data_IF_647424045370
#
_entry.id   IF_647424045370
#
_cell.length_a   1.000
_cell.length_b   1.000
_cell.length_c   1.000
_cell.angle_alpha   90.00
_cell.angle_beta   90.00
_cell.angle_gamma   90.00
#
_symmetry.space_group_name_H-M   'P 1'
#
loop_
_entity.id
_entity.type
_entity.pdbx_description
1 polymer ?
#
# COMPACT_ATOMS: atom_id res chain seq x y z
N UNK A 1 -14.01 -17.43 -15.66
CA UNK A 1 -12.56 -17.07 -16.02
C UNK A 1 -11.60 -16.84 -13.80
N UNK A 2 -10.89 -17.79 -13.93
CA UNK A 2 -10.53 -17.72 -12.55
C UNK A 2 -9.93 -16.35 -12.42
N UNK A 3 -9.43 -16.04 -11.18
CA UNK A 3 -9.01 -15.24 -10.32
C UNK A 3 -7.26 -15.55 -11.08
N UNK A 4 -6.75 -14.58 -11.83
CA UNK A 4 -4.94 -14.68 -11.84
C UNK A 4 -4.12 -13.68 -10.92
N UNK A 5 -3.91 -14.06 -10.39
CA UNK A 5 -2.86 -13.79 -9.17
C UNK A 5 -1.63 -13.32 -9.74
N UNK A 6 -1.68 -11.98 -10.31
CA UNK A 6 -0.33 -11.76 -11.61
C UNK A 6 0.52 -11.54 -10.66
N UNK A 7 0.65 -10.85 -9.58
CA UNK A 7 1.27 -10.03 -8.40
C UNK A 7 1.05 -11.17 -7.13
N UNK A 8 1.32 -12.65 -7.25
CA UNK A 8 1.20 -13.23 -5.81
C UNK A 8 2.82 -13.48 -5.64
N UNK A 9 2.87 -13.03 -4.18
CA UNK A 9 4.05 -13.12 -3.58
C UNK A 9 5.18 -11.80 -3.80
N UNK A 10 4.52 -10.74 -4.56
CA UNK A 10 5.52 -9.65 -4.65
C UNK A 10 5.25 -8.28 -3.52
N UNK A 11 5.69 -7.83 -3.49
CA UNK A 11 5.43 -6.16 -2.48
C UNK A 11 5.75 -5.31 -3.70
N UNK A 12 4.35 -4.05 -3.38
CA UNK A 12 4.52 -2.95 -4.31
C UNK A 12 4.08 -1.77 -3.57
N UNK A 13 4.76 -0.35 -3.89
CA UNK A 13 4.50 1.01 -3.40
C UNK A 13 4.11 1.81 -4.10
N UNK A 14 3.00 1.69 -3.56
CA UNK A 14 2.16 2.61 -4.20
C UNK A 14 2.18 4.40 -4.03
N UNK A 15 2.68 5.60 -5.13
CA UNK A 15 2.10 7.00 -4.37
C UNK A 15 0.89 7.36 -4.83
N UNK A 16 0.12 8.81 -3.86
CA UNK A 16 -0.85 8.65 -4.13
C UNK A 16 -1.57 7.94 -3.74
N UNK A 17 -1.48 6.83 -3.09
CA UNK A 17 -2.76 5.79 -2.84
C UNK A 17 -3.83 5.91 -2.13
N UNK A 18 -4.18 6.97 -1.00
CA UNK A 18 -5.60 7.22 -0.11
C UNK A 18 -6.83 7.60 -0.89
N UNK A 19 -6.74 8.37 -2.31
CA UNK A 19 -8.03 8.65 -3.27
C UNK A 19 -7.68 7.93 -4.86
N UNK A 20 -8.94 8.29 -5.68
CA UNK A 20 -8.98 8.15 -7.11
C UNK A 20 -8.53 7.28 -7.67
N UNK A 21 -7.55 7.12 -8.05
CA UNK A 21 -6.76 6.54 -9.31
C UNK A 21 -5.77 5.42 -8.26
N UNK A 22 -5.46 6.06 -7.73
CA UNK A 22 -4.12 5.41 -6.76
C UNK A 22 -4.60 4.17 -5.53
N UNK A 23 -5.77 4.86 -5.24
CA UNK A 23 -6.62 3.85 -4.29
C UNK A 23 -7.41 2.82 -5.17
N UNK A 24 -7.89 3.21 -6.44
CA UNK A 24 -8.19 1.61 -6.81
C UNK A 24 -6.93 0.84 -7.38
N UNK A 25 -6.06 1.55 -7.40
CA UNK A 25 -4.93 0.55 -7.74
C UNK A 25 -4.43 -0.17 -6.71
N UNK A 26 -3.81 0.74 -5.70
CA UNK A 26 -4.13 -0.29 -4.12
C UNK A 26 -5.02 -1.59 -4.14
N UNK A 27 -5.88 -1.42 -4.35
CA UNK A 27 -7.12 -2.71 -4.23
C UNK A 27 -6.94 -3.48 -5.53
N UNK A 28 -6.68 -3.13 -6.26
CA UNK A 28 -6.38 -4.16 -7.81
C UNK A 28 -5.40 -4.90 -7.54
N UNK A 29 -4.13 -4.15 -7.14
CA UNK A 29 -2.83 -5.16 -6.70
C UNK A 29 -3.21 -5.97 -5.43
N UNK A 30 -3.92 -5.55 -4.39
CA UNK A 30 -3.89 -6.40 -2.97
C UNK A 30 -4.90 -7.81 -4.01
N UNK A 31 -5.65 -7.81 -4.90
CA UNK A 31 -6.31 -8.37 -5.29
C UNK A 31 -5.87 -9.62 -5.96
N UNK A 32 -4.77 -9.07 -6.61
CA UNK A 32 -4.07 -9.90 -7.34
C UNK A 32 -2.83 -10.37 -6.72
N UNK A 33 -3.04 -10.50 -5.37
CA UNK A 33 -2.23 -11.14 -4.35
C UNK A 33 -1.01 -10.63 -3.95
N UNK A 34 -0.72 -9.20 -4.06
CA UNK A 34 0.13 -8.44 -3.80
C UNK A 34 -0.09 -8.01 -2.53
N UNK A 35 1.15 -7.76 -1.79
CA UNK A 35 1.78 -6.70 -0.20
C UNK A 35 1.77 -5.74 -0.91
N UNK A 36 0.99 -4.73 0.00
CA UNK A 36 1.33 -3.28 -1.15
C UNK A 36 0.93 -2.27 0.84
N UNK A 37 2.51 -1.50 0.20
CA UNK A 37 3.05 -0.25 0.92
C UNK A 37 2.10 0.82 0.01
N UNK A 38 1.19 2.11 0.68
CA UNK A 38 0.93 3.06 -0.03
C UNK A 38 1.35 4.29 0.79
N UNK A 39 1.53 5.20 -0.32
CA UNK A 39 1.62 6.64 0.15
C UNK A 39 0.88 7.78 -0.20
N UNK A 40 0.24 8.72 0.70
CA UNK A 40 -0.63 9.83 0.80
C UNK A 40 0.09 10.59 2.26
N UNK A 41 -0.35 12.18 1.59
CA UNK A 41 -0.40 13.12 2.70
C UNK A 41 -1.81 12.93 3.14
N UNK A 42 -2.89 12.88 2.21
CA UNK A 42 -4.20 12.38 3.45
C UNK A 42 -3.66 11.92 4.35
N UNK A 43 -3.58 11.74 5.61
CA UNK A 43 -3.38 10.58 6.66
C UNK A 43 -4.85 10.21 7.10
N UNK A 44 -5.85 10.63 7.04
CA UNK A 44 -7.36 10.25 7.01
C UNK A 44 -7.60 9.55 6.47
N UNK A 45 -7.72 10.07 5.14
CA UNK A 45 -7.77 9.04 3.61
C UNK A 45 -6.46 7.56 3.68
N UNK A 46 -5.86 7.79 4.02
CA UNK A 46 -4.93 6.93 4.13
C UNK A 46 -4.62 5.75 5.39
N UNK A 47 -5.08 5.93 6.68
CA UNK A 47 -5.65 5.85 7.50
C UNK A 47 -6.56 4.57 7.77
N UNK A 48 -8.40 5.28 6.83
CA UNK A 48 -9.27 4.52 6.71
C UNK A 48 -8.96 3.47 5.45
N UNK A 49 -8.54 3.79 4.67
CA UNK A 49 -8.21 2.93 3.01
C UNK A 49 -7.44 2.01 4.18
N UNK A 50 -6.54 1.55 4.77
CA UNK A 50 -5.64 0.82 5.49
C UNK A 50 -6.73 -0.03 6.25
N UNK A 51 -7.15 0.64 7.05
CA UNK A 51 -8.34 -0.07 8.41
C UNK A 51 -9.46 -0.84 7.48
N UNK A 52 -9.93 -0.12 6.54
CA UNK A 52 -10.82 -0.87 5.73
C UNK A 52 -10.02 -2.53 5.19
N UNK A 53 -9.16 -2.15 4.29
CA UNK A 53 -8.81 -3.30 3.96
C UNK A 53 -8.26 -4.44 4.60
N UNK A 54 -7.29 -4.03 5.98
CA UNK A 54 -6.94 -4.73 6.31
C UNK A 54 -7.89 -6.12 6.99
N UNK A 55 -9.38 -5.09 7.73
CA UNK A 55 -10.38 -5.76 7.83
C UNK A 55 -10.94 -7.25 6.46
N UNK A 56 -10.99 -6.60 5.65
CA UNK A 56 -10.73 -7.33 4.40
C UNK A 56 -9.75 -8.55 4.09
N UNK A 57 -9.11 -8.44 4.91
CA UNK A 57 -7.98 -9.67 5.06
C UNK A 57 -6.90 -9.20 4.12
N UNK A 58 -6.30 -8.17 3.75
CA UNK A 58 -5.81 -7.78 2.55
C UNK A 58 -3.93 -7.31 3.59
N UNK A 59 -2.90 -7.89 3.16
CA UNK A 59 -1.74 -7.44 3.40
C UNK A 59 -1.17 -6.06 3.00
N UNK A 60 -1.48 -4.70 3.86
CA UNK A 60 -1.97 -3.45 3.24
C UNK A 60 -1.11 -2.71 4.72
N UNK A 61 -0.33 -1.80 4.05
CA UNK A 61 0.78 -0.59 4.95
C UNK A 61 0.48 1.04 4.22
N UNK A 62 -0.46 1.72 4.93
CA UNK A 62 -0.62 3.05 4.78
C UNK A 62 0.82 3.50 5.66
N UNK A 63 1.59 5.25 4.47
CA UNK A 63 2.36 5.39 5.10
C UNK A 63 2.14 7.29 4.69
N UNK A 64 1.91 8.00 5.87
CA UNK A 64 2.13 9.22 5.79
C UNK A 64 3.36 10.14 5.04
N UNK A 65 3.00 10.59 3.95
CA UNK A 65 4.11 11.07 3.64
C UNK A 65 3.71 12.12 2.69
N UNK A 66 4.37 13.09 2.32
CA UNK A 66 4.81 14.38 1.36
C UNK A 66 6.10 13.41 0.06
N UNK A 67 5.80 13.22 -1.34
CA UNK A 67 6.52 12.97 -2.49
C UNK A 67 7.22 13.67 -2.66
N UNK A 68 7.33 14.98 -2.04
CA UNK A 68 7.91 16.58 -2.82
C UNK A 68 9.14 16.53 -1.81
N UNK A 69 9.43 15.80 -0.58
CA UNK A 69 10.44 15.91 0.37
C UNK A 69 11.38 14.37 0.32
N UNK A 70 12.23 14.05 0.12
CA UNK A 70 13.14 13.29 -0.41
C UNK A 70 13.02 12.45 0.89
N UNK A 71 13.37 12.92 2.43
CA UNK A 71 13.80 12.31 3.61
C UNK A 71 12.51 11.79 3.74
N UNK A 72 11.08 11.72 3.44
CA UNK A 72 10.06 11.06 3.36
C UNK A 72 9.82 9.86 2.68
N UNK A 73 10.38 10.35 1.36
CA UNK A 73 10.34 9.27 0.00
C UNK A 73 11.34 8.01 0.86
N UNK A 74 12.73 8.41 0.95
CA UNK A 74 13.29 7.36 1.70
C UNK A 74 13.04 7.25 3.22
N UNK A 75 12.54 7.11 3.69
CA UNK A 75 11.46 6.60 4.97
C UNK A 75 10.48 5.83 4.21
N UNK A 76 9.67 6.23 3.42
CA UNK A 76 8.72 5.42 2.84
C UNK A 76 9.03 3.65 1.84
N UNK A 77 9.67 4.05 1.23
CA UNK A 77 10.70 2.95 0.51
C UNK A 77 11.09 2.18 1.47
N UNK A 78 12.10 2.52 2.70
CA UNK A 78 13.20 1.62 3.74
C UNK A 78 11.37 1.62 4.79
N UNK A 79 10.12 2.06 4.77
CA UNK A 79 9.51 0.98 5.66
C UNK A 79 8.36 -0.31 4.67
N UNK A 80 8.75 0.15 3.24
CA UNK A 80 8.17 -0.74 2.10
C UNK A 80 8.85 -2.57 2.26
N UNK A 81 10.05 -1.84 2.41
CA UNK A 81 11.55 -3.12 2.50
C UNK A 81 11.83 -3.71 3.66
N UNK A 82 11.16 -3.11 4.95
CA UNK A 82 10.96 -3.60 6.51
C UNK A 82 10.70 -4.84 6.56
N UNK A 83 10.90 -6.00 6.23
CA UNK A 83 10.01 -7.11 6.39
C UNK A 83 9.17 -7.60 7.89
N UNK A 84 9.77 -6.16 9.20
CA UNK A 84 8.98 -6.76 10.35
C UNK A 84 7.90 -5.59 10.33
N UNK A 85 7.42 -4.24 9.92
CA UNK A 85 6.65 -3.27 10.03
C UNK A 85 5.36 -3.93 9.55
N UNK A 86 5.63 -4.89 8.20
CA UNK A 86 3.76 -5.01 7.64
C UNK A 86 4.40 -6.55 7.84
N UNK A 87 3.36 -7.17 7.86
CA UNK A 87 3.26 -8.93 8.00
C UNK A 87 2.59 -9.28 6.62
N UNK A 88 4.21 -8.56 5.56
CA UNK A 88 3.95 -9.49 4.40
C UNK A 88 4.76 -10.27 4.44
N UNK A 89 4.98 -10.99 5.41
CA UNK A 89 5.20 -12.70 5.57
C UNK A 89 3.89 -13.52 5.30
#
# INVERSE_FOLDING_TARGET
MGKRNRLEGQTALITGGANGAGAASVVAFLEEGAKVAFVDRNGNAGRALETRLRNEGHQVLFIEADVAIDEQVNRAVQATYDKKRVALD
#
